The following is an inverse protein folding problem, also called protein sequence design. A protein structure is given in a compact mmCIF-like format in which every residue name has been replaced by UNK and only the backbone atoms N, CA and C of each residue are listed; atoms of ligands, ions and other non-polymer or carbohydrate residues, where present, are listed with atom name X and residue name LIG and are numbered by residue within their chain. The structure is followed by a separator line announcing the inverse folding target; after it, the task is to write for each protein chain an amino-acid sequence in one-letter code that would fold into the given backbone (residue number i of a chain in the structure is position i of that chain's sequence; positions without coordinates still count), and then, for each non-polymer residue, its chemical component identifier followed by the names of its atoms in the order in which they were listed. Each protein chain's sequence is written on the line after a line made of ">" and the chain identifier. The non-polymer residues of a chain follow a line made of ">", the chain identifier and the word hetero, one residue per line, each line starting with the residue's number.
data_IF_453105137215
#
_entry.id   IF_453105137215
#
_cell.length_a   1.000
_cell.length_b   1.000
_cell.length_c   1.000
_cell.angle_alpha   90.00
_cell.angle_beta   90.00
_cell.angle_gamma   90.00
#
_symmetry.space_group_name_H-M   'P 1'
#
loop_
_entity.id
_entity.type
_entity.pdbx_description
1 polymer ?
#
# COMPACT_ATOMS: atom_id res chain seq x y z
N UNK A 1 -4.28 5.97 9.27
CA UNK A 1 -3.39 5.74 10.67
C UNK A 1 -2.12 5.14 10.34
N UNK A 2 -1.06 5.51 10.00
CA UNK A 2 0.57 5.42 9.36
C UNK A 2 0.66 4.48 10.95
N UNK A 3 0.56 3.16 10.82
CA UNK A 3 1.25 2.43 11.95
C UNK A 3 2.18 2.52 11.71
N UNK A 4 2.99 3.03 12.85
CA UNK A 4 4.56 3.02 13.27
C UNK A 4 5.03 2.02 13.33
N UNK A 5 5.89 0.87 13.21
CA UNK A 5 6.36 -0.35 13.59
C UNK A 5 7.34 0.29 14.33
N UNK A 6 7.78 -0.02 15.43
CA UNK A 6 8.44 0.13 16.62
C UNK A 6 9.06 -0.97 16.34
N UNK A 7 10.53 -0.16 16.00
CA UNK A 7 11.76 -1.27 15.92
C UNK A 7 12.20 -2.58 17.32
N UNK A 8 11.56 -3.41 17.37
CA UNK A 8 11.86 -4.14 18.67
C UNK A 8 13.12 -5.07 18.44
N UNK A 9 13.66 -5.03 19.72
CA UNK A 9 15.28 -6.08 20.03
C UNK A 9 14.15 -7.68 19.15
N UNK A 10 15.31 -8.12 18.36
CA UNK A 10 14.98 -10.07 18.31
C UNK A 10 13.93 -10.69 19.02
N UNK A 11 14.73 -10.22 20.14
CA UNK A 11 14.17 -10.83 21.47
C UNK A 11 12.57 -10.89 22.01
N UNK A 12 12.36 -9.83 22.05
CA UNK A 12 11.15 -8.48 22.36
C UNK A 12 9.60 -9.00 20.86
N UNK A 13 10.37 -8.73 19.94
CA UNK A 13 9.52 -8.83 18.57
C UNK A 13 8.81 -9.70 18.93
N UNK A 14 7.67 -9.08 18.08
CA UNK A 14 6.30 -10.68 17.96
C UNK A 14 6.73 -11.62 16.74
N UNK A 15 6.15 -12.71 17.18
CA UNK A 15 6.85 -13.42 16.14
C UNK A 15 5.81 -14.40 15.88
N UNK A 16 5.78 -14.46 14.31
CA UNK A 16 4.57 -15.25 13.67
C UNK A 16 5.33 -16.27 12.08
N UNK A 17 5.02 -17.82 13.08
CA UNK A 17 5.59 -18.59 11.76
C UNK A 17 4.59 -18.53 10.75
N UNK A 18 5.59 -18.39 9.34
CA UNK A 18 4.71 -18.67 8.14
C UNK A 18 5.21 -19.85 7.94
N UNK A 19 4.13 -20.80 6.83
CA UNK A 19 4.24 -22.15 5.97
C UNK A 19 4.37 -21.82 4.64
N UNK A 20 5.41 -21.61 4.09
CA UNK A 20 5.99 -21.39 2.78
C UNK A 20 6.03 -22.46 2.19
N UNK A 21 5.34 -22.09 0.93
CA UNK A 21 5.22 -23.41 -0.42
C UNK A 21 6.84 -23.72 -0.90
N UNK A 22 7.26 -24.69 -1.51
CA UNK A 22 8.27 -25.30 -1.95
C UNK A 22 8.90 -24.30 -2.95
N UNK A 23 10.23 -23.63 -3.04
CA UNK A 23 10.84 -23.19 -3.86
C UNK A 23 10.55 -21.49 -3.02
N UNK A 24 9.65 -21.30 -2.39
CA UNK A 24 9.34 -19.67 -2.24
C UNK A 24 10.38 -19.16 -1.44
N UNK A 25 10.70 -20.01 -0.16
CA UNK A 25 11.91 -19.62 0.70
C UNK A 25 13.25 -19.10 0.19
N UNK A 26 13.49 -20.38 -0.78
CA UNK A 26 14.62 -19.91 -1.89
C UNK A 26 14.71 -18.61 -2.62
N UNK A 27 13.77 -18.18 -3.44
CA UNK A 27 13.42 -17.06 -3.78
C UNK A 27 13.53 -15.67 -3.21
N UNK A 28 12.99 -15.89 -1.89
CA UNK A 28 13.10 -14.75 -0.75
C UNK A 28 14.73 -14.89 -0.40
N UNK A 29 15.74 -15.98 -0.26
CA UNK A 29 16.66 -16.28 0.03
C UNK A 29 17.57 -14.78 -1.27
N UNK A 30 17.65 -15.16 -2.23
CA UNK A 30 18.29 -14.22 -3.16
C UNK A 30 17.97 -12.91 -3.44
N UNK A 31 16.52 -12.65 -2.98
CA UNK A 31 16.13 -11.04 -2.79
C UNK A 31 16.26 -10.92 -1.93
N UNK A 32 16.68 -11.18 -0.55
CA UNK A 32 17.60 -10.68 0.14
C UNK A 32 18.50 -10.39 0.40
N UNK A 33 19.61 -11.35 -0.13
CA UNK A 33 21.05 -11.16 -0.45
C UNK A 33 21.18 -10.11 -1.53
N UNK A 34 20.61 -9.77 -3.35
CA UNK A 34 20.38 -9.22 -3.53
C UNK A 34 20.16 -7.64 -3.37
N UNK A 35 19.38 -7.57 -2.04
CA UNK A 35 19.12 -6.08 -1.57
C UNK A 35 19.58 -5.87 -0.39
N UNK A 36 20.98 -6.61 -0.14
CA UNK A 36 21.79 -6.52 1.25
C UNK A 36 20.53 -6.58 2.29
N UNK A 37 20.23 -7.58 2.67
CA UNK A 37 19.12 -7.73 3.88
C UNK A 37 19.28 -8.93 4.22
N UNK A 38 18.59 -9.39 5.41
CA UNK A 38 18.47 -10.70 6.27
C UNK A 38 16.83 -11.01 5.70
N UNK A 39 16.62 -12.11 5.10
CA UNK A 39 15.29 -12.76 4.83
C UNK A 39 14.16 -11.98 5.74
N UNK A 40 14.43 -12.30 6.57
CA UNK A 40 13.51 -11.67 7.93
C UNK A 40 13.12 -10.00 7.35
N UNK A 41 14.06 -9.23 7.22
CA UNK A 41 14.24 -7.35 6.95
C UNK A 41 13.65 -7.85 5.76
N UNK A 42 13.74 -8.20 4.68
CA UNK A 42 13.15 -8.57 3.23
C UNK A 42 11.45 -8.80 3.36
N UNK A 43 11.26 -9.61 4.07
CA UNK A 43 9.82 -10.09 4.24
C UNK A 43 8.89 -9.07 4.98
N UNK A 44 9.68 -8.21 5.94
CA UNK A 44 9.11 -7.42 6.90
C UNK A 44 8.73 -5.84 5.67
N UNK A 45 9.91 -6.10 5.18
CA UNK A 45 9.99 -4.74 3.89
C UNK A 45 8.85 -4.85 2.92
N UNK A 46 9.00 -5.65 2.39
CA UNK A 46 7.65 -6.57 1.04
C UNK A 46 6.38 -6.16 2.29
N UNK A 47 5.85 -6.61 3.20
CA UNK A 47 4.88 -6.61 3.73
C UNK A 47 4.34 -5.09 4.21
N UNK A 48 5.30 -4.01 4.47
CA UNK A 48 5.01 -2.62 4.76
C UNK A 48 4.81 -2.01 3.28
N UNK A 49 5.59 -2.63 2.47
CA UNK A 49 5.47 -1.94 0.71
C UNK A 49 3.91 -2.25 0.59
N UNK A 50 3.47 -3.81 0.86
CA UNK A 50 1.89 -4.32 0.20
C UNK A 50 0.93 -3.31 0.76
N UNK A 51 1.26 -3.17 2.29
CA UNK A 51 0.05 -2.67 3.11
C UNK A 51 -0.29 -1.32 2.86
N UNK A 52 1.55 -0.45 2.78
CA UNK A 52 1.07 1.34 2.06
C UNK A 52 0.34 1.18 1.03
N UNK A 53 0.74 0.25 -0.18
CA UNK A 53 0.30 0.42 -1.38
C UNK A 53 -1.31 0.33 -1.59
N UNK A 54 -1.94 -0.65 -0.35
CA UNK A 54 -3.09 -1.18 -0.73
C UNK A 54 -4.04 0.42 0.02
N UNK A 55 -3.33 0.91 0.52
CA UNK A 55 -3.58 2.06 1.81
C UNK A 55 -3.68 2.91 0.86
N UNK A 56 -2.88 3.47 -0.07
CA UNK A 56 -2.29 4.79 -0.85
C UNK A 56 -3.66 4.11 -2.11
N UNK A 57 -3.77 3.36 -2.93
CA UNK A 57 -4.95 2.70 -3.69
C UNK A 57 -6.25 3.10 -3.40
N UNK A 58 -6.60 2.92 -2.32
CA UNK A 58 -7.90 3.17 -1.47
C UNK A 58 -8.10 4.82 -1.64
N UNK A 59 -6.92 5.38 -1.10
CA UNK A 59 -7.00 6.87 -0.91
C UNK A 59 -7.25 7.16 -2.52
N UNK A 60 -6.55 6.68 -3.48
CA UNK A 60 -6.58 7.42 -4.50
C UNK A 60 -8.10 6.94 -5.60
N UNK A 61 -8.29 5.85 -4.83
CA UNK A 61 -9.69 5.60 -5.29
C UNK A 61 -11.11 6.09 -4.74
N UNK A 62 -10.71 6.54 -3.49
CA UNK A 62 -11.57 8.16 -2.87
C UNK A 62 -11.50 8.98 -3.81
N UNK A 63 -10.31 9.45 -3.87
CA UNK A 63 -9.70 10.87 -4.50
C UNK A 63 -10.49 10.69 -6.14
N UNK A 64 -10.31 10.21 -6.47
CA UNK A 64 -10.75 9.66 -7.99
C UNK A 64 -12.82 9.87 -8.14
N UNK A 65 -12.80 8.95 -7.14
CA UNK A 65 -14.42 9.47 -6.26
C UNK A 65 -14.62 10.95 -6.73
N UNK A 66 -14.64 11.38 -5.55
CA UNK A 66 -14.92 12.95 -5.51
C UNK A 66 -14.36 13.75 -6.49
N UNK A 67 -13.38 13.74 -7.47
CA UNK A 67 -12.80 14.46 -8.29
C UNK A 67 -14.30 13.92 -9.22
N UNK A 68 -14.41 12.66 -9.86
CA UNK A 68 -15.43 12.98 -11.05
C UNK A 68 -17.00 13.46 -10.23
N UNK A 69 -17.70 13.10 -8.94
CA UNK A 69 -18.25 13.92 -8.63
C UNK A 69 -18.43 15.83 -8.75
N UNK A 70 -17.40 16.22 -8.70
CA UNK A 70 -17.15 17.52 -8.41
C UNK A 70 -17.05 18.19 -10.39
N UNK A 71 -16.83 17.20 -11.16
CA UNK A 71 -16.63 17.28 -12.48
C UNK A 71 -17.82 17.42 -13.01
N UNK A 72 -19.14 16.12 -12.36
CA UNK A 72 -20.27 16.27 -13.13
C UNK A 72 -21.59 17.46 -12.21
N UNK A 73 -20.74 17.88 -11.07
CA UNK A 73 -21.12 18.70 -10.55
C UNK A 73 -21.07 20.43 -11.31
N UNK A 74 -20.08 20.21 -11.37
CA UNK A 74 -19.31 21.59 -12.96
C UNK A 74 -19.75 21.58 -14.01
N UNK A 75 -19.99 20.42 -15.10
CA UNK A 75 -20.65 20.80 -15.80
C UNK A 75 -22.57 20.67 -16.19
N UNK A 76 -22.87 20.57 -15.08
CA UNK A 76 -24.43 21.00 -14.49
C UNK A 76 -24.66 22.49 -14.62
N UNK A 77 -23.43 22.58 -13.72
CA UNK A 77 -23.93 24.57 -13.90
C UNK A 77 -23.27 24.85 -14.57
N UNK A 78 -22.36 24.54 -16.02
CA UNK A 78 -22.04 25.11 -16.83
C UNK A 78 -23.21 25.00 -17.48
N UNK A 79 -23.75 24.33 -17.82
CA UNK A 79 -25.00 23.87 -18.79
C UNK A 79 -26.10 24.58 -18.31
N UNK A 80 -26.72 25.02 -17.13
CA UNK A 80 -27.66 25.73 -16.94
C UNK A 80 -27.54 27.49 -16.90
N UNK A 81 -26.05 27.71 -16.59
CA UNK A 81 -25.53 29.25 -17.39
C UNK A 81 -25.64 29.51 -18.69
N UNK A 82 -25.43 28.35 -19.62
CA UNK A 82 -25.29 28.65 -21.17
C UNK A 82 -26.80 28.77 -21.33
N UNK A 83 -28.04 27.72 -20.63
CA UNK A 83 -29.51 27.86 -20.95
C UNK A 83 -30.00 29.11 -20.54
N UNK A 84 -29.16 29.78 -19.50
CA UNK A 84 -30.21 30.75 -18.70
C UNK A 84 -29.57 32.56 -20.10
N UNK A 85 -28.87 32.54 -20.57
CA UNK A 85 -28.17 33.18 -21.38
C UNK A 85 -28.77 33.36 -22.89
#
# INVERSE_FOLDING_TARGET
>A
MQQQYTTANSRTADKFVVRLPDGLRADIAVLAEDNDRSMNSEIVNRLKRSITQDQLNEEQTKLIGMLLQRITELEEKLQSDTEAA
#
